data_IF_361968757410
#
_entry.id   IF_361968757410
#
_cell.length_a   1.000
_cell.length_b   1.000
_cell.length_c   1.000
_cell.angle_alpha   90.00
_cell.angle_beta   90.00
_cell.angle_gamma   90.00
#
_symmetry.space_group_name_H-M   'P 1'
#
loop_
_entity.id
_entity.type
_entity.pdbx_description
1 polymer ?
#
# COMPACT_ATOMS: atom_id res chain seq x y z
N UNK A 1 69.87 -46.20 -36.20
CA UNK A 1 70.17 -46.22 -34.46
C UNK A 1 70.44 -44.65 -34.79
N UNK A 2 69.07 -44.56 -33.82
CA UNK A 2 69.15 -44.15 -32.56
C UNK A 2 69.54 -42.57 -32.30
N UNK A 3 68.62 -41.40 -32.12
CA UNK A 3 69.28 -40.18 -31.50
C UNK A 3 67.99 -40.19 -30.11
N UNK A 4 68.49 -39.92 -29.39
CA UNK A 4 67.43 -39.79 -27.61
C UNK A 4 67.92 -38.45 -27.22
N UNK A 5 66.66 -37.37 -27.54
CA UNK A 5 66.52 -36.57 -25.79
C UNK A 5 67.16 -35.31 -25.43
N UNK A 6 66.63 -34.42 -25.33
CA UNK A 6 66.48 -33.57 -24.03
C UNK A 6 65.37 -32.35 -24.43
N UNK A 7 64.82 -32.62 -23.10
CA UNK A 7 63.77 -31.69 -22.40
C UNK A 7 63.96 -30.59 -22.01
N UNK A 8 62.79 -29.77 -22.76
CA UNK A 8 62.74 -28.15 -22.17
C UNK A 8 61.15 -28.38 -21.71
N UNK A 9 60.93 -28.00 -20.28
CA UNK A 9 59.85 -27.51 -19.48
C UNK A 9 59.09 -26.38 -19.47
N UNK A 10 57.72 -26.48 -20.04
CA UNK A 10 57.59 -24.90 -19.74
C UNK A 10 57.25 -23.94 -18.71
N UNK A 11 56.97 -22.70 -18.50
CA UNK A 11 57.52 -21.54 -17.50
C UNK A 11 56.24 -21.90 -16.72
N UNK A 12 56.18 -21.10 -15.60
CA UNK A 12 55.58 -20.77 -14.21
C UNK A 12 53.83 -20.52 -14.55
N UNK A 13 53.06 -20.23 -14.53
CA UNK A 13 51.61 -19.95 -14.52
C UNK A 13 51.26 -19.01 -13.37
N UNK A 14 51.36 -17.84 -13.45
CA UNK A 14 51.44 -16.81 -12.41
C UNK A 14 49.36 -16.84 -11.97
N UNK A 15 49.45 -17.69 -10.74
CA UNK A 15 48.27 -18.04 -9.97
C UNK A 15 47.29 -16.58 -9.82
N UNK A 16 46.46 -15.99 -10.49
CA UNK A 16 45.35 -14.87 -10.02
C UNK A 16 43.80 -15.07 -9.18
N UNK A 17 44.25 -15.81 -8.15
CA UNK A 17 43.05 -15.94 -7.56
C UNK A 17 42.36 -14.46 -7.27
N UNK A 18 41.45 -14.09 -8.24
CA UNK A 18 40.89 -12.78 -7.74
C UNK A 18 39.19 -13.71 -7.74
N UNK A 19 39.13 -13.79 -6.53
CA UNK A 19 37.61 -14.42 -5.74
C UNK A 19 36.87 -13.08 -6.34
N UNK A 20 35.84 -13.61 -7.52
CA UNK A 20 34.39 -12.85 -7.80
C UNK A 20 33.74 -13.02 -6.21
N UNK A 21 33.55 -12.45 -5.44
CA UNK A 21 32.38 -11.79 -4.53
C UNK A 21 31.56 -12.19 -5.27
N UNK A 22 30.47 -12.87 -5.82
CA UNK A 22 29.35 -13.03 -6.12
C UNK A 22 28.10 -11.75 -5.54
N UNK A 23 28.66 -10.61 -5.29
CA UNK A 23 27.46 -9.38 -5.18
C UNK A 23 26.41 -9.60 -5.53
N UNK A 24 25.64 -10.86 -4.78
CA UNK A 24 24.29 -10.69 -5.16
C UNK A 24 23.22 -9.56 -4.95
N UNK A 25 23.93 -8.80 -5.59
CA UNK A 25 22.78 -7.25 -5.81
C UNK A 25 21.82 -8.08 -6.17
N UNK A 26 20.74 -8.53 -5.68
CA UNK A 26 20.04 -8.59 -6.52
C UNK A 26 19.12 -7.19 -6.64
N UNK A 27 18.73 -7.01 -7.65
CA UNK A 27 17.91 -5.99 -8.11
C UNK A 27 16.93 -5.96 -7.23
N UNK A 28 17.03 -4.72 -6.59
CA UNK A 28 15.90 -4.54 -5.79
C UNK A 28 14.59 -4.11 -6.23
N UNK A 29 13.85 -4.61 -6.76
CA UNK A 29 12.64 -4.61 -7.60
C UNK A 29 11.43 -3.90 -7.00
N UNK A 30 11.28 -2.84 -6.47
CA UNK A 30 11.13 -1.86 -5.64
C UNK A 30 9.57 -2.35 -4.97
N UNK A 31 9.00 -3.32 -5.62
CA UNK A 31 7.81 -3.28 -4.80
C UNK A 31 7.16 -4.75 -4.70
N UNK A 32 7.85 -6.20 -4.92
CA UNK A 32 7.61 -7.44 -5.06
C UNK A 32 8.00 -8.02 -3.34
N UNK A 33 6.82 -8.81 -2.81
CA UNK A 33 7.04 -9.34 -1.63
C UNK A 33 8.57 -9.98 -1.66
N UNK A 34 9.08 -9.87 -0.23
CA UNK A 34 10.23 -10.83 -0.45
C UNK A 34 10.04 -12.36 0.10
N UNK A 35 11.16 -12.84 -0.29
CA UNK A 35 10.64 -14.56 -0.02
C UNK A 35 10.07 -15.23 1.58
N UNK A 36 10.50 -14.22 2.34
CA UNK A 36 10.25 -14.44 3.80
C UNK A 36 8.99 -13.59 3.80
N UNK A 37 8.33 -13.10 3.30
CA UNK A 37 7.08 -12.41 2.85
C UNK A 37 6.11 -13.62 2.60
N UNK A 38 6.25 -14.12 1.31
CA UNK A 38 6.02 -15.23 0.77
C UNK A 38 5.94 -16.30 1.47
N UNK A 39 6.91 -16.51 2.66
CA UNK A 39 7.15 -17.79 2.88
C UNK A 39 6.13 -17.88 4.39
N UNK A 40 6.07 -16.66 5.15
CA UNK A 40 5.20 -16.17 6.00
C UNK A 40 3.74 -16.16 5.65
N UNK A 41 3.30 -15.64 4.69
CA UNK A 41 1.89 -16.10 4.09
C UNK A 41 1.16 -17.31 4.00
N UNK A 42 2.28 -17.97 3.47
CA UNK A 42 2.05 -19.77 3.30
C UNK A 42 1.78 -20.75 4.23
N UNK A 43 3.09 -19.91 4.91
CA UNK A 43 2.95 -21.08 6.54
C UNK A 43 1.50 -20.85 7.61
N UNK A 44 1.29 -19.53 7.16
CA UNK A 44 -0.16 -18.99 8.13
C UNK A 44 -1.48 -20.49 7.02
N UNK A 45 -1.28 -20.66 6.15
CA UNK A 45 -2.21 -21.12 5.54
C UNK A 45 -1.83 -22.70 5.31
N UNK A 46 -1.14 -23.11 6.04
CA UNK A 46 -0.29 -24.37 6.10
C UNK A 46 -0.42 -24.96 4.46
N UNK A 47 0.12 -24.05 3.54
CA UNK A 47 0.32 -24.19 2.52
C UNK A 47 -0.72 -24.71 1.47
N UNK A 48 -2.20 -24.55 1.73
CA UNK A 48 -3.45 -24.57 1.27
C UNK A 48 -3.82 -22.84 0.55
N UNK A 49 -4.54 -22.93 0.01
CA UNK A 49 -5.24 -21.88 -0.95
C UNK A 49 -6.19 -21.30 0.47
N UNK A 50 -5.95 -20.13 0.32
CA UNK A 50 -6.64 -19.35 1.67
C UNK A 50 -7.92 -19.18 1.30
N UNK A 51 -8.46 -19.30 -0.35
CA UNK A 51 -9.74 -19.24 -0.78
C UNK A 51 -10.43 -20.79 -0.62
N UNK A 52 -9.83 -21.54 -1.54
CA UNK A 52 -10.55 -22.99 -1.73
C UNK A 52 -9.72 -23.80 -0.96
N UNK A 53 -8.59 -23.78 -0.21
CA UNK A 53 -8.21 -24.79 0.80
C UNK A 53 -7.92 -26.13 -0.30
N UNK A 54 -7.39 -25.54 -1.72
CA UNK A 54 -6.78 -26.77 -2.01
C UNK A 54 -5.10 -26.50 -1.81
N UNK A 55 -4.55 -27.77 -1.62
CA UNK A 55 -3.00 -27.99 -1.57
C UNK A 55 -2.74 -28.47 -2.75
N UNK A 56 -2.12 -27.17 -3.50
CA UNK A 56 -1.71 -27.13 -4.36
C UNK A 56 -0.03 -26.08 -5.10
N UNK A 57 0.19 -25.56 -5.76
CA UNK A 57 1.18 -24.43 -5.86
C UNK A 57 0.74 -23.19 -5.33
N UNK A 58 1.29 -23.01 -4.12
CA UNK A 58 0.20 -21.71 -3.32
C UNK A 58 1.40 -20.15 -3.90
N UNK A 59 0.82 -19.18 -4.37
CA UNK A 59 1.15 -18.06 -4.73
C UNK A 59 1.00 -16.96 -3.31
N UNK A 60 1.37 -16.15 -3.62
CA UNK A 60 1.04 -14.73 -2.55
C UNK A 60 0.54 -13.32 -3.52
N UNK A 61 -0.46 -13.22 -3.45
CA UNK A 61 -0.83 -12.29 -4.26
C UNK A 61 -1.23 -11.19 -3.22
N UNK A 62 -1.25 -9.51 -3.52
CA UNK A 62 -1.15 -8.32 -3.27
C UNK A 62 -2.77 -8.24 -2.76
N UNK A 63 -3.59 -8.15 -1.69
CA UNK A 63 -4.83 -7.94 -1.57
C UNK A 63 -5.14 -6.01 -2.16
N UNK A 64 -4.35 -5.45 -1.83
CA UNK A 64 -4.15 -3.73 -2.71
C UNK A 64 -3.09 -4.02 -3.63
N UNK A 65 -3.21 -4.20 -4.64
CA UNK A 65 -2.86 -4.16 -6.02
C UNK A 65 -1.85 -3.10 -5.84
N UNK A 66 -0.32 -3.32 -6.61
CA UNK A 66 0.73 -2.17 -6.58
C UNK A 66 0.21 -1.27 -7.46
N UNK A 67 -0.45 -1.38 -8.68
CA UNK A 67 -0.34 -0.49 -9.50
C UNK A 67 -1.69 0.27 -9.44
N UNK A 68 -2.28 -0.17 -8.28
CA UNK A 68 -3.11 1.00 -7.30
C UNK A 68 -2.95 2.70 -7.37
N UNK A 69 -3.57 2.99 -8.75
CA UNK A 69 -2.79 4.61 -8.14
C UNK A 69 -3.25 5.39 -7.35
N UNK A 70 -4.30 5.57 -6.31
CA UNK A 70 -4.73 5.78 -5.98
C UNK A 70 -4.11 5.88 -4.16
N UNK A 71 -2.95 4.62 -4.16
CA UNK A 71 -1.93 4.28 -2.81
C UNK A 71 -1.50 5.62 -2.43
N UNK A 72 -1.28 6.33 -2.82
CA UNK A 72 -0.39 7.77 -2.37
C UNK A 72 -1.42 8.53 -1.94
N UNK A 73 -2.93 8.76 -2.29
CA UNK A 73 -3.82 9.32 -1.49
C UNK A 73 -4.22 9.02 -0.77
N UNK A 74 -4.62 7.33 -0.60
CA UNK A 74 -4.97 6.80 0.39
C UNK A 74 -4.04 6.57 1.77
N UNK A 75 -3.06 6.69 1.25
CA UNK A 75 -1.84 7.01 2.67
C UNK A 75 -1.71 8.44 2.93
N UNK A 76 -1.97 9.51 2.54
CA UNK A 76 -1.93 10.57 3.11
C UNK A 76 -3.36 11.24 3.94
N UNK A 77 -4.45 10.17 3.13
CA UNK A 77 -5.75 10.19 4.15
C UNK A 77 -5.78 9.48 5.25
N UNK A 78 -4.59 8.81 5.90
CA UNK A 78 -4.43 8.05 7.06
C UNK A 78 -5.16 6.32 6.78
N UNK A 79 -5.75 6.05 5.52
CA UNK A 79 -6.53 4.57 5.23
C UNK A 79 -5.57 3.70 4.85
N UNK A 80 -4.53 3.88 4.50
CA UNK A 80 -3.28 2.98 4.78
C UNK A 80 -2.53 3.06 5.50
N UNK A 81 -2.39 2.21 6.65
CA UNK A 81 -1.64 2.18 7.67
C UNK A 81 -0.66 1.34 7.96
N UNK A 82 0.17 0.67 6.93
CA UNK A 82 0.42 -0.54 6.79
C UNK A 82 1.39 -0.74 5.66
N UNK A 83 2.77 -1.41 4.92
CA UNK A 83 3.59 -1.42 4.52
C UNK A 83 2.80 -2.62 3.25
N UNK A 84 2.75 -2.28 2.14
CA UNK A 84 2.06 -2.70 0.61
C UNK A 84 3.01 -3.79 0.65
N UNK A 85 4.21 -4.20 0.91
CA UNK A 85 5.77 -5.46 1.13
C UNK A 85 5.55 -5.66 1.73
N UNK A 86 4.53 -5.62 3.06
CA UNK A 86 4.47 -6.44 4.18
C UNK A 86 3.27 -7.90 4.12
N UNK A 87 3.51 -8.91 5.06
CA UNK A 87 2.24 -9.95 5.41
C UNK A 87 1.14 -9.43 5.34
N UNK A 88 0.80 -8.03 6.02
CA UNK A 88 -0.30 -7.26 5.98
C UNK A 88 -0.92 -7.30 5.18
N UNK A 89 -0.44 -7.23 3.28
CA UNK A 89 -1.26 -6.68 2.53
C UNK A 89 -1.15 -8.17 1.61
N UNK A 90 -0.64 -9.80 1.90
CA UNK A 90 -0.49 -10.68 1.58
C UNK A 90 -1.64 -11.57 1.27
N UNK A 91 -2.13 -12.23 0.94
CA UNK A 91 -2.98 -13.08 0.71
C UNK A 91 -2.65 -14.97 -0.12
N UNK A 92 -2.05 -15.87 0.44
CA UNK A 92 -1.87 -17.13 0.01
C UNK A 92 -3.07 -17.96 -0.85
N UNK A 93 -2.76 -17.62 -2.28
CA UNK A 93 -3.53 -18.44 -3.06
C UNK A 93 -3.16 -19.38 -4.09
N UNK A 94 -3.95 -20.39 -4.48
CA UNK A 94 -3.55 -21.10 -5.54
C UNK A 94 -3.58 -20.33 -7.33
N UNK A 95 -2.82 -20.85 -8.12
CA UNK A 95 -3.01 -19.96 -9.19
C UNK A 95 -4.44 -19.20 -9.75
N UNK A 96 -5.58 -20.22 -9.81
CA UNK A 96 -6.84 -19.97 -10.17
C UNK A 96 -7.63 -19.29 -9.34
N UNK A 97 -7.61 -19.54 -8.31
CA UNK A 97 -7.73 -18.03 -7.09
C UNK A 97 -7.50 -16.90 -7.37
N UNK A 98 -6.30 -17.01 -7.61
CA UNK A 98 -5.16 -15.89 -8.04
C UNK A 98 -5.31 -14.83 -8.51
N UNK A 99 -5.64 -15.36 -9.84
CA UNK A 99 -6.08 -14.75 -11.70
C UNK A 99 -7.23 -14.24 -11.12
N UNK A 100 -8.86 -15.18 -10.66
CA UNK A 100 -9.89 -14.62 -10.30
C UNK A 100 -10.55 -13.12 -9.08
N UNK A 101 -9.03 -13.47 -8.10
CA UNK A 101 -8.92 -12.35 -7.31
C UNK A 101 -8.18 -11.30 -8.25
N UNK A 102 -7.15 -11.46 -8.36
CA UNK A 102 -5.97 -10.11 -9.23
C UNK A 102 -6.93 -9.41 -10.65
N UNK A 103 -7.94 -9.52 -10.68
CA UNK A 103 -8.68 -8.68 -12.06
C UNK A 103 -9.21 -7.55 -11.13
N UNK A 104 -8.70 -6.46 -11.86
CA UNK A 104 -9.26 -5.21 -11.08
C UNK A 104 -10.52 -4.37 -11.64
N UNK A 105 -10.67 -5.34 -12.97
CA UNK A 105 -12.07 -4.54 -13.45
C UNK A 105 -13.33 -5.40 -13.16
N UNK A 106 -13.57 -6.49 -13.48
CA UNK A 106 -14.40 -7.81 -12.88
C UNK A 106 -13.47 -8.88 -11.77
N UNK A 107 -13.41 -8.63 -10.84
CA UNK A 107 -12.95 -9.78 -9.60
C UNK A 107 -13.91 -10.89 -9.91
N UNK A 108 -13.65 -11.99 -9.96
CA UNK A 108 -14.39 -13.44 -9.36
C UNK A 108 -14.99 -13.65 -8.31
N UNK A 109 -13.82 -12.99 -7.39
CA UNK A 109 -14.02 -12.92 -5.82
C UNK A 109 -13.58 -11.95 -4.72
N UNK A 110 -13.82 -11.27 -3.74
CA UNK A 110 -13.45 -10.69 -2.60
C UNK A 110 -13.63 -11.27 -1.03
N UNK A 111 -12.75 -10.50 -0.42
CA UNK A 111 -13.05 -10.66 0.88
C UNK A 111 -13.25 -9.32 1.54
N UNK A 112 -14.27 -9.18 2.82
CA UNK A 112 -14.31 -8.05 3.55
C UNK A 112 -14.03 -8.41 5.06
N UNK A 113 -13.85 -7.77 5.89
CA UNK A 113 -14.14 -7.67 7.50
C UNK A 113 -15.24 -8.62 7.69
N UNK A 114 -15.72 -9.44 8.84
CA UNK A 114 -16.77 -10.08 8.75
C UNK A 114 -17.57 -9.33 9.70
N UNK A 115 -17.05 -8.53 10.46
CA UNK A 115 -17.86 -7.39 11.48
C UNK A 115 -17.08 -6.20 10.31
N UNK A 116 -18.44 -5.74 9.81
CA UNK A 116 -17.97 -4.27 9.37
C UNK A 116 -18.38 -3.24 10.14
N UNK A 117 -19.53 -3.47 11.27
CA UNK A 117 -20.04 -2.26 12.04
C UNK A 117 -18.96 -1.75 12.93
N UNK A 118 -17.65 -2.81 13.23
CA UNK A 118 -16.61 -2.13 13.84
C UNK A 118 -16.13 -1.05 13.45
N UNK A 119 -15.73 -1.20 11.98
CA UNK A 119 -15.02 -0.46 11.15
C UNK A 119 -15.85 1.19 10.76
N UNK A 120 -17.10 1.04 10.89
CA UNK A 120 -17.87 2.22 10.69
C UNK A 120 -18.16 2.56 12.39
N UNK A 121 -18.30 2.07 13.56
CA UNK A 121 -17.94 2.50 15.22
C UNK A 121 -16.67 3.13 15.32
N UNK A 122 -15.82 2.60 14.44
CA UNK A 122 -14.94 2.97 14.84
C UNK A 122 -14.37 4.30 13.96
N UNK A 123 -14.45 4.64 12.97
CA UNK A 123 -14.41 5.37 11.99
C UNK A 123 -15.79 7.16 12.48
N UNK A 124 -16.67 6.27 13.12
CA UNK A 124 -17.48 7.27 13.60
C UNK A 124 -17.15 8.61 14.17
N UNK A 125 -16.41 7.71 15.62
CA UNK A 125 -15.67 7.87 16.67
C UNK A 125 -14.61 8.70 16.37
N UNK A 126 -13.09 8.12 15.40
CA UNK A 126 -12.72 9.50 15.18
C UNK A 126 -12.80 10.38 14.45
N UNK A 127 -14.07 10.39 13.51
CA UNK A 127 -14.83 12.01 12.75
C UNK A 127 -15.11 12.50 13.74
N UNK A 128 -15.55 12.30 14.89
CA UNK A 128 -16.33 13.79 16.19
C UNK A 128 -14.86 13.88 16.67
N UNK A 129 -13.42 12.89 16.54
CA UNK A 129 -12.28 12.91 17.75
C UNK A 129 -12.03 13.98 16.71
N UNK A 130 -12.11 13.89 15.04
CA UNK A 130 -11.28 14.82 14.04
C UNK A 130 -12.22 16.50 13.98
N UNK A 131 -13.73 15.94 14.59
CA UNK A 131 -14.64 17.81 14.00
C UNK A 131 -13.99 18.26 15.37
N UNK A 132 -14.14 17.95 16.86
CA UNK A 132 -13.77 18.60 17.83
C UNK A 132 -12.40 19.59 17.71
N UNK A 133 -11.22 18.51 17.18
CA UNK A 133 -9.86 19.33 16.96
C UNK A 133 -9.80 20.15 15.81
N UNK A 134 -10.96 20.48 14.84
CA UNK A 134 -10.61 20.91 13.85
C UNK A 134 -12.08 22.27 14.57
N UNK A 135 -12.70 22.12 15.32
CA UNK A 135 -13.32 23.65 16.02
C UNK A 135 -12.33 23.93 16.93
N UNK A 136 -11.53 23.61 17.25
CA UNK A 136 -9.94 24.25 18.11
C UNK A 136 -9.24 24.55 17.19
N UNK A 137 -9.17 24.53 15.53
CA UNK A 137 -8.53 25.13 14.75
C UNK A 137 -7.06 23.88 14.88
N UNK A 138 -7.04 22.85 15.25
CA UNK A 138 -6.22 21.83 14.91
C UNK A 138 -6.46 20.80 13.98
N UNK A 139 -5.22 20.59 13.37
CA UNK A 139 -5.46 19.50 12.09
C UNK A 139 -5.34 18.39 12.51
N UNK A 140 -5.82 17.05 12.62
CA UNK A 140 -4.94 15.56 13.12
C UNK A 140 -5.64 14.62 12.18
N UNK A 141 -4.55 14.02 12.20
CA UNK A 141 -4.69 12.63 11.12
C UNK A 141 -5.74 11.92 11.57
N UNK A 142 -6.52 11.51 10.53
CA UNK A 142 -7.60 10.02 10.35
C UNK A 142 -6.89 8.55 11.81
N UNK A 143 -7.24 8.27 12.55
CA UNK A 143 -6.60 6.92 13.10
C UNK A 143 -8.11 5.73 12.42
N UNK A 144 -6.82 4.80 11.51
CA UNK A 144 -7.42 3.78 11.02
C UNK A 144 -7.57 2.30 12.13
N UNK A 145 -8.61 1.33 12.13
CA UNK A 145 -8.30 0.59 12.98
C UNK A 145 -7.01 -0.87 12.20
N UNK A 146 -6.34 -1.17 13.28
CA UNK A 146 -5.22 -2.05 12.85
C UNK A 146 -5.37 -3.56 12.76
N UNK A 147 -4.61 -4.66 12.30
CA UNK A 147 -5.24 -5.87 12.26
C UNK A 147 -5.62 -6.46 13.81
N UNK A 148 -4.50 -6.02 14.88
CA UNK A 148 -4.18 -6.55 16.20
C UNK A 148 -5.84 -5.84 16.72
N UNK A 149 -6.19 -4.71 16.76
CA UNK A 149 -7.14 -4.13 16.94
C UNK A 149 -8.25 -4.65 16.50
N UNK A 150 -8.16 -5.45 15.45
CA UNK A 150 -9.61 -5.68 14.90
C UNK A 150 -9.79 -7.51 15.31
N UNK A 151 -8.49 -7.89 15.08
CA UNK A 151 -8.50 -9.65 16.33
C UNK A 151 -8.73 -9.30 17.72
N UNK A 152 -8.39 -8.07 18.19
CA UNK A 152 -9.12 -7.68 20.08
C UNK A 152 -10.64 -7.70 19.93
N UNK A 153 -11.57 -7.36 18.62
CA UNK A 153 -12.37 -6.94 18.65
C UNK A 153 -13.41 -8.44 18.90
N UNK A 154 -12.64 -9.33 18.00
CA UNK A 154 -13.26 -10.63 17.68
C UNK A 154 -13.20 -11.34 19.37
N UNK A 155 -14.04 -12.45 19.25
CA UNK A 155 -14.71 -12.99 20.64
C UNK A 155 -13.37 -14.21 20.89
N UNK A 156 -12.63 -15.07 19.63
CA UNK A 156 -11.58 -15.87 19.91
C UNK A 156 -10.27 -15.15 19.63
N UNK A 157 -10.52 -13.62 19.49
CA UNK A 157 -8.83 -13.08 19.26
C UNK A 157 -8.28 -13.31 18.11
N UNK A 158 -9.23 -14.07 17.33
CA UNK A 158 -9.03 -14.00 15.48
C UNK A 158 -9.76 -13.53 14.63
N UNK A 159 -8.83 -12.26 13.71
CA UNK A 159 -10.07 -11.84 12.46
C UNK A 159 -10.30 -12.43 11.38
N UNK A 160 -11.48 -12.84 10.97
CA UNK A 160 -12.20 -13.22 10.47
C UNK A 160 -12.85 -12.68 9.65
N UNK A 161 -12.65 -12.72 8.25
CA UNK A 161 -13.11 -12.37 7.29
C UNK A 161 -14.12 -12.87 6.34
N UNK A 162 -15.33 -12.15 5.53
CA UNK A 162 -15.87 -13.28 5.04
C UNK A 162 -15.90 -13.07 3.54
N UNK A 163 -15.98 -13.81 2.65
CA UNK A 163 -15.26 -14.54 1.28
C UNK A 163 -16.77 -13.60 0.45
N UNK A 164 -16.64 -13.49 -0.59
CA UNK A 164 -17.88 -13.18 -1.27
C UNK A 164 -17.90 -13.65 -2.90
N UNK A 165 -17.93 -14.28 -3.52
CA UNK A 165 -17.73 -15.00 -4.82
C UNK A 165 -19.26 -13.37 -5.44
N UNK A 166 -18.46 -13.27 -6.90
CA UNK A 166 -18.93 -12.59 -7.72
C UNK A 166 -19.17 -13.50 -9.44
N UNK A 167 -18.51 -14.72 -9.32
CA UNK A 167 -18.38 -15.53 -10.18
C UNK A 167 -18.50 -17.08 -9.68
N UNK A 168 -19.64 -17.62 -9.32
CA UNK A 168 -19.42 -19.31 -8.72
C UNK A 168 -18.85 -20.01 -9.55
N UNK A 169 -19.11 -19.85 -11.15
CA UNK A 169 -18.77 -20.92 -12.41
C UNK A 169 -16.80 -21.04 -12.55
N UNK A 170 -16.15 -19.80 -11.80
CA UNK A 170 -15.16 -20.08 -11.67
C UNK A 170 -14.32 -20.74 -11.06
N UNK A 171 -14.28 -20.81 -9.87
CA UNK A 171 -13.94 -21.58 -8.72
C UNK A 171 -14.73 -22.81 -8.68
N UNK A 172 -14.44 -24.02 -8.92
CA UNK A 172 -14.63 -25.48 -8.03
C UNK A 172 -14.81 -25.68 -6.37
N UNK A 173 -15.41 -25.32 -6.13
CA UNK A 173 -15.76 -25.90 -4.33
C UNK A 173 -15.67 -27.31 -3.84
N UNK A 174 -14.68 -27.21 -2.88
CA UNK A 174 -14.35 -28.51 -2.23
C UNK A 174 -15.85 -29.23 -2.01
N UNK A 175 -15.73 -30.81 -1.96
CA UNK A 175 -16.69 -31.55 -1.82
C UNK A 175 -17.72 -31.07 -0.45
N UNK A 176 -17.53 -30.44 0.21
CA UNK A 176 -18.41 -29.40 1.38
C UNK A 176 -18.66 -27.73 1.09
N UNK A 177 -18.22 -27.39 0.18
CA UNK A 177 -18.50 -25.91 0.07
C UNK A 177 -17.46 -25.17 0.40
N UNK A 178 -17.50 -23.93 0.35
CA UNK A 178 -16.52 -22.81 0.67
C UNK A 178 -16.87 -22.35 2.52
N UNK A 179 -15.83 -22.59 3.58
CA UNK A 179 -16.04 -21.85 4.45
C UNK A 179 -16.29 -20.33 4.01
N UNK A 180 -17.69 -20.18 4.27
CA UNK A 180 -18.14 -18.35 4.26
C UNK A 180 -17.85 -17.60 4.78
N UNK A 181 -16.82 -18.03 5.87
CA UNK A 181 -15.62 -16.77 6.64
C UNK A 181 -14.59 -17.57 7.06
N UNK A 182 -13.15 -16.65 7.11
CA UNK A 182 -12.05 -17.34 7.10
C UNK A 182 -11.25 -16.15 8.18
N UNK A 183 -10.46 -16.81 8.91
CA UNK A 183 -8.88 -16.13 9.27
C UNK A 183 -8.50 -15.69 8.59
N UNK A 184 -7.55 -14.57 9.12
CA UNK A 184 -6.44 -13.71 7.93
C UNK A 184 -5.70 -12.66 8.52
N UNK A 185 -4.67 -12.73 8.86
CA UNK A 185 -3.61 -12.03 9.80
C UNK A 185 -3.13 -10.62 9.08
N UNK A 186 -4.15 -10.22 8.27
CA UNK A 186 -4.02 -9.28 7.13
C UNK A 186 -4.40 -7.60 7.19
N UNK A 187 -3.83 -7.02 6.76
CA UNK A 187 -4.90 -5.60 7.13
C UNK A 187 -5.93 -5.50 6.74
N UNK A 188 -6.93 -4.98 7.91
CA UNK A 188 -8.72 -5.01 7.18
C UNK A 188 -8.68 -3.48 6.63
N UNK A 189 -7.90 -2.98 6.61
CA UNK A 189 -7.98 -1.35 5.81
C UNK A 189 -7.65 -2.09 4.16
N UNK A 190 -6.84 -2.98 3.90
CA UNK A 190 -6.21 -3.72 2.74
C UNK A 190 -7.83 -4.59 1.76
N UNK A 191 -8.03 -5.32 2.72
CA UNK A 191 -9.73 -6.36 2.32
C UNK A 191 -10.89 -4.95 2.17
N UNK A 192 -10.80 -4.25 3.13
CA UNK A 192 -12.20 -2.90 2.86
C UNK A 192 -11.54 -2.05 1.55
N UNK A 193 -10.70 -1.69 0.96
CA UNK A 193 -10.06 -1.15 -0.20
C UNK A 193 -10.29 -2.38 -1.49
N UNK A 194 -9.93 -3.24 -1.37
CA UNK A 194 -10.17 -4.26 -2.06
C UNK A 194 -11.94 -4.52 -2.54
N UNK A 195 -12.83 -4.15 -1.45
CA UNK A 195 -14.04 -4.53 -1.86
C UNK A 195 -14.74 -3.26 -1.93
N UNK A 196 -14.03 -2.23 -1.87
CA UNK A 196 -14.61 -1.11 -2.61
C UNK A 196 -14.39 -1.09 -4.55
N UNK A 197 -13.44 -1.35 -4.61
CA UNK A 197 -13.39 -2.10 -5.94
C UNK A 197 -13.90 -3.08 -6.45
N UNK A 198 -14.45 -3.98 -5.85
CA UNK A 198 -15.55 -4.87 -6.14
C UNK A 198 -16.64 -4.52 -6.24
N UNK A 199 -17.05 -3.40 -5.40
CA UNK A 199 -18.32 -2.60 -5.34
C UNK A 199 -18.82 -1.65 -6.23
N UNK A 200 -17.54 -1.30 -6.80
CA UNK A 200 -17.93 -0.93 -8.35
C UNK A 200 -17.89 -1.52 -9.92
N UNK A 201 -17.50 -2.83 -9.52
CA UNK A 201 -18.09 -3.83 -10.48
C UNK A 201 -19.07 -4.23 -10.93
N UNK A 202 -19.86 -4.54 -12.69
CA UNK A 202 -20.69 -5.03 -12.97
C UNK A 202 -21.46 -5.73 -12.52
N UNK A 203 -21.23 -6.81 -11.82
CA UNK A 203 -21.68 -7.63 -10.21
C UNK A 203 -21.75 -7.38 -9.45
N UNK A 204 -21.90 -5.84 -9.25
CA UNK A 204 -22.79 -5.35 -8.07
C UNK A 204 -23.96 -5.88 -7.47
N UNK A 205 -25.01 -6.45 -8.03
CA UNK A 205 -25.96 -7.19 -7.91
C UNK A 205 -26.04 -8.29 -7.10
N UNK A 206 -24.69 -9.34 -7.40
CA UNK A 206 -24.30 -10.84 -6.83
C UNK A 206 -24.03 -10.44 -5.17
N UNK A 207 -23.62 -9.11 -4.75
CA UNK A 207 -22.91 -9.13 -3.49
C UNK A 207 -24.22 -8.96 -2.25
N UNK A 208 -23.48 -9.45 -1.62
CA UNK A 208 -25.15 -9.75 -0.08
C UNK A 208 -25.35 -8.00 0.16
N UNK A 209 -26.55 -7.78 0.48
CA UNK A 209 -26.99 -6.78 0.35
C UNK A 209 -26.56 -5.98 1.77
N UNK A 210 -26.71 -6.63 2.72
CA UNK A 210 -25.93 -5.76 3.89
C UNK A 210 -24.79 -5.79 3.50
N UNK A 211 -23.78 -6.42 3.13
CA UNK A 211 -22.18 -6.19 2.87
C UNK A 211 -22.18 -4.52 2.14
N UNK A 212 -23.11 -4.58 0.87
CA UNK A 212 -23.16 -3.69 -0.18
C UNK A 212 -23.47 -1.97 0.99
N UNK A 213 -24.91 -2.11 1.36
CA UNK A 213 -24.49 -1.13 2.43
C UNK A 213 -24.16 -0.64 3.12
N UNK A 214 -23.27 -1.61 4.39
CA UNK A 214 -22.01 -0.80 5.06
C UNK A 214 -20.60 -0.68 4.30
N UNK A 215 -20.77 -1.32 3.39
CA UNK A 215 -19.75 -0.39 2.66
C UNK A 215 -19.56 0.53 2.11
N UNK A 216 -21.17 1.00 1.74
CA UNK A 216 -21.16 2.14 1.14
C UNK A 216 -21.64 3.24 1.97
N UNK A 217 -21.72 3.22 3.26
CA UNK A 217 -21.74 3.82 4.07
C UNK A 217 -20.13 3.82 4.96
N UNK A 218 -19.49 3.03 5.03
CA UNK A 218 -17.97 3.16 5.45
C UNK A 218 -17.14 4.19 4.30
N UNK A 219 -17.40 3.69 3.08
CA UNK A 219 -17.48 4.58 1.78
C UNK A 219 -17.33 5.76 1.89
N UNK A 220 -18.48 6.19 2.84
CA UNK A 220 -19.27 7.71 2.13
C UNK A 220 -18.24 8.21 3.79
N UNK A 221 -17.79 7.62 4.91
CA UNK A 221 -17.68 8.32 5.91
C UNK A 221 -16.15 8.47 5.65
N UNK A 222 -15.19 7.45 4.57
CA UNK A 222 -14.29 7.30 4.33
C UNK A 222 -13.80 8.93 3.59
N UNK A 223 -14.61 9.91 2.83
CA UNK A 223 -14.88 10.36 1.86
C UNK A 223 -15.07 11.97 2.58
N UNK A 224 -15.72 11.69 3.76
CA UNK A 224 -15.97 12.78 4.64
C UNK A 224 -14.61 13.76 5.65
N UNK A 225 -14.04 15.05 5.01
CA UNK A 225 -13.35 15.12 5.99
C UNK A 225 -13.84 16.52 7.12
N UNK A 226 -13.58 16.57 7.91
CA UNK A 226 -14.27 18.07 8.87
C UNK A 226 -13.89 19.31 8.54
N UNK A 227 -14.64 20.02 8.09
CA UNK A 227 -14.17 22.02 8.12
C UNK A 227 -13.33 22.38 9.02
N UNK A 228 -12.12 22.47 8.76
CA UNK A 228 -11.50 23.36 9.88
C UNK A 228 -12.05 24.94 9.65
N UNK A 229 -12.64 25.34 11.18
CA UNK A 229 -12.90 26.37 11.16
C UNK A 229 -11.51 27.53 11.35
N UNK A 230 -11.02 28.52 10.26
CA UNK A 230 -10.27 29.29 10.87
C UNK A 230 -10.37 30.05 11.90
N UNK A 231 -9.43 29.97 12.80
CA UNK A 231 -9.45 30.53 13.59
C UNK A 231 -9.26 31.84 13.49
N UNK A 232 -10.05 32.83 13.78
CA UNK A 232 -10.26 34.34 13.30
C UNK A 232 -9.12 34.49 13.86
N UNK A 233 -8.15 34.82 13.54
CA UNK A 233 -7.10 36.00 13.33
C UNK A 233 -7.85 37.24 14.34
N UNK A 234 -8.55 37.44 15.54
CA UNK A 234 -8.51 38.69 16.00
C UNK A 234 -7.47 39.20 16.39
N UNK A 235 -6.59 39.74 15.62
CA UNK A 235 -5.62 41.01 15.38
C UNK A 235 -6.76 42.43 14.91
N UNK A 236 -7.34 42.93 15.95
CA UNK A 236 -6.30 44.47 16.23
C UNK A 236 -5.64 44.99 15.23
N UNK A 237 -6.10 44.90 13.54
CA UNK A 237 -5.62 46.02 12.92
C UNK A 237 -5.79 47.29 13.33
N UNK A 238 -4.59 47.36 14.31
CA UNK A 238 -4.99 48.97 14.96
C UNK A 238 -4.35 49.92 13.80
N UNK A 239 -5.38 50.77 13.86
CA UNK A 239 -5.50 52.29 13.97
C UNK A 239 -4.42 52.83 13.49
N UNK A 240 -3.56 52.70 12.86
CA UNK A 240 -2.66 53.95 11.87
C UNK A 240 -2.57 53.28 10.42
N UNK A 241 -2.89 54.26 9.60
CA UNK A 241 -2.79 54.39 8.35
C UNK A 241 -3.38 55.35 7.48
N UNK A 242 -3.80 56.09 8.28
CA UNK A 242 -4.28 57.37 7.67
C UNK A 242 -3.46 58.57 7.02
N UNK A 243 -3.16 58.75 5.82
CA UNK A 243 -2.18 59.85 5.25
C UNK A 243 -1.48 59.02 4.04
N UNK A 244 -1.74 58.95 2.86
CA UNK A 244 -1.82 60.06 1.55
C UNK A 244 -1.56 59.16 0.41
N UNK A 245 -2.33 59.84 -0.29
CA UNK A 245 -1.88 59.08 -1.87
C UNK A 245 -1.15 60.35 -2.27
N UNK A 246 0.01 59.77 -3.63
CA UNK A 246 1.03 60.51 -4.47
C UNK A 246 1.00 60.49 -5.92
N UNK A 247 -0.39 60.35 -6.52
CA UNK A 247 -0.13 60.79 -8.01
C UNK A 247 1.13 60.95 -8.71
N UNK A 248 1.39 59.91 -9.77
CA UNK A 248 2.06 60.39 -11.02
C UNK A 248 1.21 60.00 -12.45
N UNK A 249 1.49 61.05 -13.30
CA UNK A 249 0.77 61.32 -14.09
C UNK A 249 1.23 60.06 -15.19
N UNK A 250 0.32 59.55 -16.45
CA UNK A 250 0.53 59.11 -17.80
C UNK A 250 1.41 59.50 -18.71
N UNK A 251 2.30 59.05 -19.31
CA UNK A 251 2.93 59.33 -20.38
C UNK A 251 2.78 58.11 -21.36
N UNK A 252 1.85 58.72 -22.58
CA UNK A 252 1.50 58.21 -23.88
C UNK A 252 2.72 57.95 -24.72
N UNK A 253 2.93 56.78 -25.22
CA UNK A 253 2.97 56.80 -26.48
C UNK A 253 2.79 55.54 -27.58
N UNK A 254 1.68 56.12 -28.65
CA UNK A 254 1.09 54.49 -29.56
C UNK A 254 2.15 54.00 -30.10
N UNK A 255 1.40 52.57 -30.79
CA UNK A 255 1.36 51.50 -31.49
C UNK A 255 1.61 52.29 -32.66
N UNK A 256 2.18 50.84 -34.16
CA UNK A 256 1.16 50.03 -34.07
C UNK A 256 1.42 48.34 -34.50
N UNK A 257 0.45 47.60 -34.49
CA UNK A 257 0.23 46.16 -34.98
C UNK A 257 1.39 45.66 -36.41
N UNK A 258 1.52 44.71 -36.12
CA UNK A 258 0.83 43.87 -37.86
C UNK A 258 0.82 42.59 -37.14
N UNK A 259 -0.83 41.68 -37.58
CA UNK A 259 -1.23 40.61 -38.07
C UNK A 259 -0.37 39.41 -38.69
N UNK A 260 0.13 38.22 -38.36
CA UNK A 260 -0.78 37.28 -38.76
C UNK A 260 -0.37 35.67 -38.23
N UNK A 261 -1.43 34.84 -38.41
CA UNK A 261 -0.92 33.62 -38.38
C UNK A 261 -0.98 32.43 -37.91
N UNK A 262 -1.55 31.25 -38.08
CA UNK A 262 -1.49 30.16 -37.16
C UNK A 262 -0.34 28.68 -37.48
N UNK A 263 -0.35 28.00 -36.50
CA UNK A 263 0.14 26.81 -36.83
C UNK A 263 0.47 25.81 -37.79
N UNK A 264 0.96 24.50 -38.11
CA UNK A 264 1.07 23.36 -36.75
C UNK A 264 1.84 22.86 -37.79
N UNK A 265 2.36 21.88 -36.26
CA UNK A 265 3.03 20.79 -35.83
C UNK A 265 4.72 20.68 -36.53
N UNK A 266 5.36 19.82 -34.86
CA UNK A 266 6.20 18.51 -34.77
C UNK A 266 6.56 18.82 -33.41
N UNK A 267 6.48 18.84 -31.95
CA UNK A 267 7.46 18.69 -31.16
C UNK A 267 6.69 17.45 -30.29
N UNK A 268 7.15 16.69 -30.11
CA UNK A 268 7.21 15.33 -29.48
C UNK A 268 7.38 15.53 -27.97
N UNK A 269 6.09 15.66 -27.51
CA UNK A 269 5.76 15.64 -25.80
C UNK A 269 6.95 14.76 -25.63
N UNK A 270 8.28 14.50 -25.41
CA UNK A 270 8.62 13.75 -23.92
C UNK A 270 7.48 13.85 -22.88
N UNK A 271 6.91 13.17 -22.22
CA UNK A 271 6.45 12.81 -20.94
C UNK A 271 7.26 13.24 -19.74
N UNK A 272 7.67 14.49 -19.17
CA UNK A 272 8.29 14.47 -17.62
C UNK A 272 7.56 13.57 -16.97
N UNK A 273 7.78 12.74 -17.16
CA UNK A 273 7.81 11.81 -15.97
C UNK A 273 8.65 12.00 -14.46
N UNK A 274 7.66 12.47 -13.66
CA UNK A 274 7.99 12.96 -12.41
C UNK A 274 9.03 12.32 -11.60
N UNK A 275 10.68 13.50 -11.24
CA UNK A 275 11.25 13.22 -10.03
C UNK A 275 10.80 12.62 -8.62
N UNK A 276 9.99 12.99 -8.19
CA UNK A 276 9.25 13.29 -7.01
C UNK A 276 8.67 11.60 -7.01
N UNK A 277 8.26 10.66 -7.76
CA UNK A 277 7.91 9.17 -7.77
C UNK A 277 8.89 8.53 -6.58
N UNK A 278 10.47 8.63 -7.40
CA UNK A 278 11.27 8.11 -6.83
C UNK A 278 11.89 8.74 -5.71
N UNK A 279 11.79 9.88 -5.03
CA UNK A 279 11.70 10.03 -3.77
C UNK A 279 10.77 9.55 -2.92
N UNK A 280 9.44 9.52 -3.31
CA UNK A 280 8.47 9.40 -2.77
C UNK A 280 8.73 7.57 -2.26
N UNK A 281 9.14 7.31 -2.93
CA UNK A 281 9.85 5.34 -2.28
C UNK A 281 10.44 5.39 -1.66
N UNK A 282 11.40 6.28 -1.44
CA UNK A 282 12.50 6.00 -0.68
C UNK A 282 12.15 6.66 0.65
N UNK A 283 10.87 7.68 0.86
CA UNK A 283 10.77 8.43 1.75
C UNK A 283 9.61 7.03 2.65
N UNK A 284 9.37 6.03 2.08
CA UNK A 284 8.01 5.14 2.77
C UNK A 284 9.05 3.88 3.38
N UNK A 285 10.21 4.08 2.22
CA UNK A 285 11.40 3.19 2.83
C UNK A 285 11.71 3.19 4.08
N UNK A 286 11.47 4.41 4.82
CA UNK A 286 12.14 5.22 6.03
C UNK A 286 10.97 5.06 6.82
N UNK A 287 9.57 5.45 6.94
CA UNK A 287 8.28 5.24 7.45
C UNK A 287 8.43 4.08 7.66
N UNK A 288 8.88 2.72 7.00
CA UNK A 288 8.35 2.08 8.04
C UNK A 288 8.25 1.88 9.22
N UNK A 289 6.82 1.85 9.59
CA UNK A 289 6.41 1.75 11.04
C UNK A 289 7.19 0.50 11.61
N UNK A 290 7.57 1.28 12.92
CA UNK A 290 8.40 0.72 14.33
C UNK A 290 6.77 -0.08 14.91
N UNK A 291 6.69 -1.38 14.19
CA UNK A 291 6.22 -2.16 14.65
C UNK A 291 6.41 -3.28 15.92
N UNK A 292 6.02 -3.21 16.86
CA UNK A 292 6.82 -3.96 17.87
C UNK A 292 6.80 -5.82 17.75
N UNK A 293 6.63 -6.05 16.30
CA UNK A 293 6.36 -7.38 16.17
C UNK A 293 8.13 -8.00 16.03
N UNK A 294 8.54 -9.00 16.24
CA UNK A 294 9.29 -9.87 15.93
C UNK A 294 10.15 -9.96 14.97
N UNK A 295 10.84 -9.05 14.17
CA UNK A 295 10.92 -9.29 12.30
C UNK A 295 12.76 -8.22 12.79
N UNK A 296 13.44 -9.24 12.75
CA UNK A 296 14.77 -8.57 12.38
C UNK A 296 14.62 -8.81 10.89
N UNK A 297 14.99 -7.24 10.48
CA UNK A 297 15.25 -7.23 9.02
C UNK A 297 16.16 -7.64 8.35
N UNK A 298 16.56 -7.78 6.92
CA UNK A 298 17.47 -7.94 6.63
C UNK A 298 18.40 -6.54 6.32
N UNK A 299 18.50 -6.16 7.13
CA UNK A 299 19.81 -5.23 7.42
C UNK A 299 20.00 -4.88 8.94
N UNK A 300 19.75 -5.72 9.63
CA UNK A 300 20.01 -5.92 11.29
C UNK A 300 20.99 -7.05 11.10
N UNK A 301 22.09 -5.99 11.65
CA UNK A 301 23.28 -6.53 12.23
C UNK A 301 23.20 -7.43 13.32
N UNK A 302 23.98 -8.39 13.97
CA UNK A 302 24.02 -9.17 15.23
C UNK A 302 24.24 -8.09 16.69
N UNK A 303 24.86 -6.94 16.02
CA UNK A 303 25.32 -5.90 17.10
C UNK A 303 24.00 -5.05 17.15
N UNK A 304 23.02 -4.71 16.73
CA UNK A 304 21.82 -4.33 16.53
C UNK A 304 20.85 -5.09 17.05
N UNK A 305 20.87 -6.47 17.03
CA UNK A 305 19.99 -7.03 17.71
C UNK A 305 20.08 -7.76 19.48
N UNK A 306 21.39 -7.17 19.74
CA UNK A 306 22.03 -7.55 20.67
C UNK A 306 21.74 -6.02 22.18
N UNK A 307 21.94 -4.96 21.25
CA UNK A 307 21.39 -3.84 21.92
C UNK A 307 20.20 -3.92 21.98
N UNK A 308 18.91 -4.10 21.18
CA UNK A 308 17.66 -4.40 21.45
C UNK A 308 16.96 -4.80 22.22
N UNK A 309 17.63 -6.19 22.55
CA UNK A 309 17.02 -7.14 23.29
C UNK A 309 17.90 -7.77 24.80
N UNK A 310 19.09 -6.75 25.09
CA UNK A 310 19.91 -6.94 25.78
C UNK A 310 18.96 -6.62 27.55
N UNK A 311 17.95 -5.60 27.77
CA UNK A 311 17.42 -5.43 28.66
C UNK A 311 16.42 -6.81 29.15
N UNK A 312 15.94 -8.04 28.77
CA UNK A 312 14.96 -8.48 28.68
C UNK A 312 15.41 -10.20 29.41
N UNK A 313 16.55 -9.65 29.98
CA UNK A 313 17.64 -11.02 30.61
C UNK A 313 18.11 -10.27 31.68
N UNK A 314 17.51 -9.83 33.05
CA UNK A 314 17.71 -9.75 34.31
C UNK A 314 16.33 -9.98 35.37
#
# INVERSE_FOLDING_TARGET
MSSTSSRMGPPPVRTNSRSKRMSSEASANSGSFTTSVKLSCREYTKNSCWFCDVEDVIETAHVVAKEDRAIRYLFNRGLINFSLTSALNGVALCPTCHTNFGNAMDPGWFFVPADLDFFIQKEKVDMERRQIAGDQGKVTNRICPTSEEYAASQPDGVPLYTRVLLHPNTINPPAGGFKLTAPWNGSPMAAIRRAFVALGSIRRPVIPQDIAEKLWMLQDLYHRDPEVKPQCLDAQADEMSVLRPLKRAPDEDEEPMTEMSMSPTKRTRAYLLDDDDEMWDQENRRRQFDTTGWVLGPDSTSDTASKRFRPLFN
#
